data_IF_979121570968
#
_entry.id   IF_979121570968
#
_cell.length_a   1.000
_cell.length_b   1.000
_cell.length_c   1.000
_cell.angle_alpha   90.00
_cell.angle_beta   90.00
_cell.angle_gamma   90.00
#
_symmetry.space_group_name_H-M   'P 1'
#
loop_
_entity.id
_entity.type
_entity.pdbx_description
1 polymer ?
#
# COMPACT_ATOMS: atom_id res chain seq x y z
N UNK A 1 30.16 -13.45 -18.91
CA UNK A 1 29.13 -13.30 -18.57
C UNK A 1 28.45 -12.76 -19.64
N UNK A 2 27.03 -13.06 -20.03
CA UNK A 2 26.57 -12.91 -21.66
C UNK A 2 25.48 -11.06 -21.04
N UNK A 3 25.88 -10.49 -22.38
CA UNK A 3 25.17 -8.80 -22.21
C UNK A 3 23.74 -9.40 -22.96
N UNK A 4 22.86 -9.48 -22.22
CA UNK A 4 21.29 -9.76 -22.81
C UNK A 4 20.91 -8.30 -23.69
N UNK A 5 21.08 -7.01 -22.69
CA UNK A 5 20.55 -5.82 -22.87
C UNK A 5 21.99 -4.65 -23.34
N UNK A 6 22.91 -4.53 -24.18
CA UNK A 6 23.86 -3.58 -24.40
C UNK A 6 23.37 -2.24 -24.15
N UNK A 7 22.21 -1.69 -24.09
CA UNK A 7 22.03 -0.60 -23.59
C UNK A 7 20.89 -0.45 -22.55
N UNK A 8 20.87 -0.70 -21.01
CA UNK A 8 20.50 -0.66 -20.33
C UNK A 8 20.51 0.38 -19.19
N UNK A 9 19.46 0.82 -18.49
CA UNK A 9 19.78 1.69 -17.46
C UNK A 9 18.87 1.49 -16.09
N UNK A 10 19.80 1.70 -14.90
CA UNK A 10 19.22 1.49 -13.72
C UNK A 10 18.70 3.42 -12.93
N UNK A 11 17.86 2.85 -12.37
CA UNK A 11 17.32 3.90 -11.84
C UNK A 11 16.85 4.04 -10.33
N UNK A 12 17.64 4.75 -9.52
CA UNK A 12 17.29 5.02 -8.13
C UNK A 12 16.55 5.88 -7.52
N UNK A 13 15.45 5.55 -6.79
CA UNK A 13 14.33 6.86 -6.89
C UNK A 13 14.12 7.09 -5.34
N UNK A 14 14.63 8.48 -5.14
CA UNK A 14 14.51 9.29 -3.91
C UNK A 14 13.36 10.10 -3.94
N UNK A 15 13.09 10.61 -2.64
CA UNK A 15 11.76 11.66 -2.28
C UNK A 15 12.17 12.60 -3.27
N UNK A 16 12.90 13.08 -3.10
CA UNK A 16 13.59 14.92 -4.20
C UNK A 16 13.76 14.21 -5.63
N UNK A 17 14.29 13.51 -5.75
CA UNK A 17 15.31 13.14 -6.71
C UNK A 17 15.21 11.57 -7.36
N UNK A 18 15.76 11.28 -8.76
CA UNK A 18 16.02 10.32 -9.20
C UNK A 18 17.33 9.63 -9.77
N UNK A 19 18.16 9.01 -9.37
CA UNK A 19 19.51 8.98 -10.04
C UNK A 19 19.68 7.51 -11.32
N UNK A 20 19.56 8.67 -12.49
CA UNK A 20 19.66 7.02 -13.73
C UNK A 20 20.60 7.43 -13.96
N UNK A 21 21.31 5.70 -14.01
CA UNK A 21 22.91 5.68 -14.85
C UNK A 21 22.59 5.24 -15.86
N UNK A 22 23.03 5.28 -16.71
CA UNK A 22 22.60 4.64 -18.54
C UNK A 22 24.69 3.84 -18.73
N UNK A 23 24.33 2.37 -19.00
CA UNK A 23 25.47 1.78 -19.56
C UNK A 23 25.10 1.74 -21.00
N UNK A 24 26.06 2.26 -21.81
CA UNK A 24 26.29 1.76 -23.38
C UNK A 24 27.55 0.95 -23.79
N UNK A 25 27.50 0.50 -24.94
CA UNK A 25 28.55 -0.11 -25.63
C UNK A 25 29.66 1.16 -25.76
N UNK A 26 30.75 1.10 -25.63
CA UNK A 26 32.11 1.47 -25.29
C UNK A 26 32.69 2.25 -26.83
N UNK A 27 32.77 3.11 -27.19
CA UNK A 27 33.67 3.52 -28.94
C UNK A 27 35.15 3.22 -28.63
N UNK A 28 35.53 2.78 -27.56
CA UNK A 28 36.88 3.03 -27.28
C UNK A 28 37.33 2.06 -27.61
N UNK A 29 36.70 0.81 -27.47
CA UNK A 29 37.55 -1.07 -27.27
C UNK A 29 36.08 -1.23 -27.37
N UNK A 30 36.20 -2.85 -28.22
CA UNK A 30 35.12 -3.68 -28.65
C UNK A 30 34.75 -4.29 -27.11
N UNK A 31 33.66 -4.53 -26.40
CA UNK A 31 32.98 -5.08 -25.60
C UNK A 31 33.19 -4.25 -24.09
N UNK A 32 33.92 -3.29 -23.93
CA UNK A 32 33.58 -2.80 -23.33
C UNK A 32 32.34 -1.59 -23.00
N UNK A 33 32.15 -0.93 -22.03
CA UNK A 33 30.79 0.03 -21.96
C UNK A 33 31.00 1.18 -21.18
N UNK A 34 30.64 1.96 -20.94
CA UNK A 34 30.21 3.44 -20.29
C UNK A 34 29.50 3.35 -19.50
N UNK A 35 29.44 4.35 -18.47
CA UNK A 35 28.33 4.60 -17.87
C UNK A 35 28.23 6.40 -17.04
N UNK A 36 27.05 6.54 -17.76
CA UNK A 36 26.88 7.52 -17.50
C UNK A 36 25.83 8.07 -16.40
N UNK A 37 26.10 8.87 -15.29
CA UNK A 37 24.46 8.88 -14.60
C UNK A 37 24.22 10.17 -14.37
N UNK A 38 22.81 10.30 -14.44
CA UNK A 38 22.24 11.88 -14.35
C UNK A 38 21.68 11.86 -13.10
N UNK A 39 21.46 13.51 -12.62
CA UNK A 39 20.41 13.37 -11.35
C UNK A 39 19.13 14.12 -12.29
N UNK A 40 17.75 13.71 -11.86
CA UNK A 40 16.51 14.18 -12.40
C UNK A 40 15.68 14.61 -10.96
N UNK A 41 14.66 15.78 -11.10
CA UNK A 41 13.83 15.62 -10.41
C UNK A 41 12.71 14.78 -10.12
N UNK A 42 11.67 14.66 -8.95
CA UNK A 42 10.81 13.68 -8.41
C UNK A 42 9.39 14.00 -9.44
N UNK A 43 9.25 14.65 -9.47
CA UNK A 43 8.23 15.48 -10.57
C UNK A 43 7.98 14.89 -11.76
N UNK A 44 6.64 14.42 -11.89
CA UNK A 44 5.96 14.39 -13.50
C UNK A 44 6.67 14.46 -14.51
N UNK A 45 7.39 16.11 -14.39
CA UNK A 45 7.60 16.33 -15.95
C UNK A 45 9.01 15.99 -15.79
N UNK A 46 9.68 16.18 -14.66
CA UNK A 46 11.29 15.35 -14.69
C UNK A 46 11.32 14.29 -15.12
N UNK A 47 10.38 13.29 -14.40
CA UNK A 47 10.10 11.75 -15.08
C UNK A 47 9.75 12.06 -16.66
N UNK A 48 8.89 12.20 -17.22
CA UNK A 48 8.54 12.52 -18.57
C UNK A 48 10.26 13.20 -19.38
N UNK A 49 10.72 14.21 -18.67
CA UNK A 49 12.50 14.30 -19.40
C UNK A 49 13.02 13.07 -19.33
N UNK A 50 13.24 12.11 -17.88
CA UNK A 50 13.82 11.10 -17.84
C UNK A 50 13.38 10.50 -19.44
N UNK A 51 12.25 10.37 -19.22
CA UNK A 51 11.84 9.28 -20.38
C UNK A 51 12.41 9.68 -21.99
N UNK A 52 12.29 10.93 -22.00
CA UNK A 52 12.81 11.35 -23.27
C UNK A 52 14.24 11.20 -23.75
N UNK A 53 15.03 11.29 -22.37
CA UNK A 53 16.64 11.25 -22.38
C UNK A 53 16.80 9.52 -22.51
N UNK A 54 16.16 8.89 -21.99
CA UNK A 54 16.30 7.56 -22.07
C UNK A 54 15.89 6.70 -23.31
N UNK A 55 14.92 7.19 -23.87
CA UNK A 55 14.54 6.81 -25.16
C UNK A 55 16.21 7.33 -26.28
N UNK A 56 16.25 8.22 -25.98
CA UNK A 56 17.34 9.25 -26.78
C UNK A 56 19.16 8.51 -26.91
N UNK A 57 18.62 8.01 -25.45
CA UNK A 57 19.67 6.77 -25.48
C UNK A 57 20.14 5.75 -26.12
N UNK A 58 18.67 5.26 -26.42
CA UNK A 58 18.24 4.45 -26.65
C UNK A 58 18.25 2.82 -26.00
N UNK A 59 17.91 2.94 -25.10
CA UNK A 59 17.96 1.97 -23.67
C UNK A 59 16.68 1.11 -23.57
N UNK A 60 17.06 -0.24 -23.81
CA UNK A 60 16.16 -1.14 -23.59
C UNK A 60 15.71 -2.07 -23.03
N UNK A 61 16.43 -1.43 -21.76
CA UNK A 61 15.48 -1.97 -20.60
C UNK A 61 15.54 -1.19 -19.75
N UNK A 62 15.26 -0.54 -18.58
CA UNK A 62 14.93 0.00 -17.40
C UNK A 62 15.16 -0.61 -15.86
N UNK A 63 15.52 -0.68 -15.01
CA UNK A 63 15.92 -1.58 -13.99
C UNK A 63 15.47 -0.03 -12.58
N UNK A 64 14.45 -0.53 -12.59
CA UNK A 64 14.03 0.55 -11.19
C UNK A 64 14.00 -0.04 -9.38
N UNK A 65 14.84 0.26 -8.22
CA UNK A 65 14.43 -0.33 -7.03
C UNK A 65 13.01 -0.32 -6.54
N UNK A 66 12.31 -1.03 -5.83
CA UNK A 66 11.27 -0.87 -5.29
C UNK A 66 11.64 -0.98 -3.39
N UNK A 67 12.10 0.45 -3.35
CA UNK A 67 12.27 0.31 -1.54
C UNK A 67 10.64 1.56 -0.77
N UNK A 68 10.04 2.57 -1.77
CA UNK A 68 9.14 2.78 -1.15
C UNK A 68 7.58 2.61 -2.28
N UNK A 69 6.79 3.77 -2.53
CA UNK A 69 5.77 4.00 -3.42
C UNK A 69 6.51 5.13 -4.19
N UNK A 70 7.64 5.63 -4.12
CA UNK A 70 7.94 6.87 -4.93
C UNK A 70 8.60 6.38 -6.46
N UNK A 71 8.31 4.93 -6.78
CA UNK A 71 8.95 4.20 -7.75
C UNK A 71 7.64 4.63 -8.96
N UNK A 72 6.47 4.41 -8.50
CA UNK A 72 5.25 4.50 -9.06
C UNK A 72 5.16 5.18 -10.35
N UNK A 73 5.26 6.88 -10.17
CA UNK A 73 5.27 7.61 -10.94
C UNK A 73 6.17 7.35 -12.33
N UNK A 74 7.27 7.14 -11.68
CA UNK A 74 8.41 6.85 -12.88
C UNK A 74 7.81 5.44 -13.42
N UNK A 75 7.92 4.15 -12.74
CA UNK A 75 7.69 3.05 -13.51
C UNK A 75 6.02 3.03 -14.84
N UNK A 76 5.15 3.68 -13.93
CA UNK A 76 3.76 3.73 -14.68
C UNK A 76 4.83 4.93 -16.30
N UNK A 77 5.06 5.83 -16.26
CA UNK A 77 5.59 6.79 -16.94
C UNK A 77 6.52 6.39 -17.91
N UNK A 78 7.61 5.71 -17.56
CA UNK A 78 8.47 5.17 -18.16
C UNK A 78 7.95 3.48 -19.02
N UNK A 79 7.67 2.84 -18.54
CA UNK A 79 6.68 1.51 -18.67
C UNK A 79 5.79 2.07 -20.39
N UNK A 80 5.69 3.45 -20.34
CA UNK A 80 4.94 3.66 -21.88
C UNK A 80 5.68 3.49 -22.85
N UNK A 81 6.85 3.60 -23.20
CA UNK A 81 7.79 3.87 -24.34
C UNK A 81 8.78 2.95 -23.85
N UNK A 82 8.75 2.25 -22.97
CA UNK A 82 10.34 1.63 -22.22
C UNK A 82 10.04 0.21 -21.84
N UNK A 83 10.93 -0.99 -21.89
CA UNK A 83 10.86 -1.61 -21.03
C UNK A 83 11.50 -1.58 -19.62
N UNK A 84 10.06 -1.52 -18.82
CA UNK A 84 10.64 -1.55 -17.01
C UNK A 84 10.41 -2.69 -16.26
N UNK A 85 11.58 -3.28 -16.09
CA UNK A 85 11.08 -3.92 -14.25
C UNK A 85 11.73 -3.02 -13.28
N UNK A 86 10.33 -3.64 -12.30
CA UNK A 86 10.81 -3.26 -10.96
C UNK A 86 11.72 -4.15 -10.20
N UNK A 87 12.45 -4.03 -9.20
CA UNK A 87 13.32 -4.67 -8.11
C UNK A 87 13.07 -4.98 -7.19
N UNK A 88 13.47 -5.77 -6.38
CA UNK A 88 13.29 -6.10 -4.66
C UNK A 88 14.69 -5.29 -4.39
N UNK A 89 14.42 -4.27 -3.10
CA UNK A 89 15.44 -3.61 -2.71
C UNK A 89 16.62 -4.76 -1.92
N UNK A 90 16.05 -5.72 -1.17
CA UNK A 90 16.41 -6.95 -0.71
C UNK A 90 17.33 -8.23 -1.63
N UNK A 91 16.68 -8.45 -2.60
CA UNK A 91 17.26 -9.00 -3.58
C UNK A 91 18.53 -8.75 -4.21
N UNK A 92 18.47 -7.66 -4.36
CA UNK A 92 19.71 -6.69 -5.12
C UNK A 92 20.62 -6.73 -4.21
N UNK A 93 20.54 -6.00 -2.68
CA UNK A 93 21.40 -6.19 -2.30
C UNK A 93 22.33 -7.24 -1.42
N UNK A 94 21.55 -8.35 -1.75
CA UNK A 94 22.16 -9.39 -1.30
C UNK A 94 23.03 -9.97 -2.67
N UNK A 95 23.58 -9.37 -3.43
CA UNK A 95 23.90 -10.14 -4.86
C UNK A 95 25.41 -9.91 -4.70
N UNK A 96 26.37 -11.15 -4.72
CA UNK A 96 28.12 -10.51 -4.74
C UNK A 96 28.25 -9.95 -5.84
N UNK A 97 29.61 -9.47 -5.38
CA UNK A 97 29.88 -8.67 -6.56
C UNK A 97 29.93 -7.21 -6.49
N UNK A 98 29.20 -6.62 -5.99
CA UNK A 98 29.14 -5.16 -5.99
C UNK A 98 30.59 -4.42 -5.16
N UNK A 99 31.10 -3.26 -5.65
CA UNK A 99 32.01 -2.60 -5.66
C UNK A 99 31.29 -1.53 -4.08
N UNK A 100 32.10 -1.09 -3.62
CA UNK A 100 31.71 -0.13 -2.55
C UNK A 100 31.59 1.33 -3.17
N UNK A 101 32.38 1.64 -4.50
CA UNK A 101 32.23 2.90 -4.93
C UNK A 101 31.32 2.79 -6.08
N UNK A 102 30.54 2.04 -6.26
CA UNK A 102 29.51 1.91 -7.59
C UNK A 102 28.09 2.57 -6.99
N UNK A 103 27.42 3.54 -7.07
CA UNK A 103 26.26 3.90 -7.34
C UNK A 103 24.94 2.49 -7.10
N UNK A 104 24.09 3.04 -6.37
CA UNK A 104 22.88 2.57 -7.02
C UNK A 104 22.26 1.96 -7.91
N UNK A 105 22.28 3.09 -8.91
CA UNK A 105 21.69 3.29 -10.18
C UNK A 105 22.76 2.38 -10.96
N UNK A 106 24.17 3.03 -10.88
CA UNK A 106 24.72 2.19 -11.94
C UNK A 106 24.80 0.39 -11.72
N UNK A 107 24.67 0.01 -10.18
CA UNK A 107 24.57 -1.07 -10.17
C UNK A 107 23.14 -1.80 -10.61
N UNK A 108 21.99 -1.13 -10.45
CA UNK A 108 21.04 -1.68 -11.14
C UNK A 108 21.51 -2.02 -12.86
N UNK A 109 21.79 -0.94 -13.32
CA UNK A 109 22.09 -1.05 -14.88
C UNK A 109 22.68 -2.29 -15.54
N UNK A 110 24.18 -2.13 -14.54
CA UNK A 110 24.91 -3.30 -14.51
C UNK A 110 24.24 -4.94 -14.48
N UNK A 111 23.14 -4.92 -13.76
CA UNK A 111 22.20 -6.20 -13.08
C UNK A 111 21.30 -6.35 -14.30
N UNK A 112 20.86 -5.36 -14.36
CA UNK A 112 19.82 -5.66 -15.66
C UNK A 112 20.34 -6.08 -17.20
N UNK A 113 21.39 -5.78 -17.42
CA UNK A 113 22.48 -5.54 -18.83
C UNK A 113 22.41 -7.19 -18.68
N UNK A 114 22.88 -7.72 -17.53
CA UNK A 114 23.22 -9.21 -17.68
C UNK A 114 22.03 -9.81 -17.10
N UNK A 115 20.69 -9.43 -16.91
CA UNK A 115 19.59 -10.40 -16.65
C UNK A 115 19.82 -11.23 -15.37
N UNK A 116 20.28 -10.45 -14.10
CA UNK A 116 20.74 -10.98 -13.05
C UNK A 116 19.72 -10.37 -12.28
N UNK A 117 18.68 -9.64 -12.31
CA UNK A 117 17.72 -9.79 -11.51
C UNK A 117 15.66 -10.03 -11.73
N UNK A 118 15.36 -10.51 -10.85
CA UNK A 118 13.96 -11.18 -10.84
C UNK A 118 13.31 -10.03 -11.25
N UNK A 119 12.40 -9.84 -11.90
CA UNK A 119 10.98 -8.50 -11.66
C UNK A 119 10.18 -8.74 -10.95
N UNK A 120 9.77 -7.95 -10.21
CA UNK A 120 8.74 -7.62 -9.28
C UNK A 120 7.45 -7.85 -10.23
N UNK A 121 6.47 -8.39 -9.14
CA UNK A 121 5.36 -8.34 -9.96
C UNK A 121 4.71 -7.13 -9.62
N UNK A 122 3.95 -6.07 -10.62
CA UNK A 122 3.52 -4.99 -10.67
C UNK A 122 2.11 -5.45 -11.38
N UNK A 123 0.80 -5.12 -10.61
CA UNK A 123 -0.32 -5.36 -11.04
C UNK A 123 -0.82 -4.30 -12.28
N UNK A 124 -1.41 -4.62 -13.54
CA UNK A 124 -2.10 -4.10 -14.11
C UNK A 124 -2.94 -3.14 -13.68
N UNK A 125 -3.61 -1.79 -13.88
CA UNK A 125 -4.19 -0.76 -13.74
C UNK A 125 -5.83 -1.50 -13.04
N UNK A 126 -6.22 -2.56 -13.93
CA UNK A 126 -7.54 -2.67 -12.74
C UNK A 126 -7.37 -3.67 -11.43
N UNK A 127 -6.64 -4.55 -11.70
CA UNK A 127 -5.69 -5.51 -10.00
C UNK A 127 -4.89 -4.48 -9.30
N UNK A 128 -4.65 -3.31 -9.78
CA UNK A 128 -3.73 -2.51 -9.04
C UNK A 128 -4.65 -1.35 -8.58
N UNK A 129 -6.03 -1.20 -9.02
CA UNK A 129 -7.09 -0.28 -8.03
C UNK A 129 -8.11 -1.12 -7.28
N UNK A 130 -8.23 -2.75 -7.62
CA UNK A 130 -8.78 -3.18 -6.42
C UNK A 130 -7.94 -3.67 -5.19
N UNK A 131 -6.39 -3.59 -5.62
CA UNK A 131 -5.60 -4.49 -4.78
C UNK A 131 -5.38 -2.57 -3.52
N UNK A 132 -5.54 -1.81 -4.16
CA UNK A 132 -5.30 -0.38 -3.41
C UNK A 132 -6.95 -0.52 -2.06
N UNK A 133 -7.89 -0.79 -2.77
CA UNK A 133 -9.10 -0.75 -2.16
C UNK A 133 -8.95 -1.92 -1.41
N UNK A 134 -8.16 -2.60 -1.32
CA UNK A 134 -8.68 -3.71 -0.90
C UNK A 134 -7.61 -3.63 0.62
N UNK A 135 -6.53 -2.97 0.51
CA UNK A 135 -5.34 -2.52 1.47
C UNK A 135 -5.67 -1.51 2.31
N UNK A 136 -6.36 -0.58 2.02
CA UNK A 136 -7.00 0.72 2.27
C UNK A 136 -7.99 0.23 3.49
N UNK A 137 -8.92 -0.48 3.22
CA UNK A 137 -10.47 -1.27 4.10
C UNK A 137 -9.17 -1.65 5.23
N UNK A 138 -8.19 -2.45 4.55
CA UNK A 138 -7.62 -3.81 5.65
C UNK A 138 -6.85 -2.40 6.76
N UNK A 139 -6.43 -1.75 6.36
CA UNK A 139 -5.26 -0.28 7.16
C UNK A 139 -6.66 0.44 7.92
N UNK A 140 -7.36 0.60 7.58
CA UNK A 140 -8.93 1.52 8.02
C UNK A 140 -9.54 0.82 8.90
N UNK A 141 -9.46 -0.44 9.07
CA UNK A 141 -10.19 -1.61 9.99
C UNK A 141 -9.11 -1.22 10.50
N UNK A 142 -7.76 -1.55 10.92
CA UNK A 142 -6.68 -1.98 11.84
C UNK A 142 -6.87 -0.63 12.75
N UNK A 143 -7.00 0.84 11.85
CA UNK A 143 -6.62 2.08 13.21
C UNK A 143 -7.92 2.36 13.39
N UNK A 144 -9.14 1.99 13.28
CA UNK A 144 -10.72 1.92 13.48
C UNK A 144 -9.82 0.78 15.12
N UNK A 145 -9.68 -0.08 14.58
CA UNK A 145 -9.56 -0.85 15.64
C UNK A 145 -8.89 -0.47 17.13
N UNK A 146 -7.33 0.58 16.84
CA UNK A 146 -6.73 1.36 17.80
C UNK A 146 -7.04 2.40 18.29
N UNK A 147 -7.60 2.88 17.45
CA UNK A 147 -8.88 4.12 17.95
C UNK A 147 -9.84 3.70 19.38
N UNK A 148 -10.01 2.40 19.08
CA UNK A 148 -11.06 1.43 19.91
C UNK A 148 -10.41 1.49 21.26
N UNK A 149 -9.43 0.54 21.30
CA UNK A 149 -8.38 0.13 22.34
C UNK A 149 -7.75 1.63 23.31
N UNK A 150 -7.74 2.62 22.33
CA UNK A 150 -7.34 3.47 23.19
C UNK A 150 -8.50 4.67 23.54
N UNK A 151 -9.56 3.90 23.13
CA UNK A 151 -10.59 5.04 23.76
C UNK A 151 -11.20 4.34 25.29
N UNK A 152 -11.33 3.09 24.95
CA UNK A 152 -10.95 1.78 26.21
C UNK A 152 -10.13 1.97 27.01
N UNK A 153 -9.35 2.36 27.00
CA UNK A 153 -8.23 2.24 28.10
C UNK A 153 -7.93 3.72 28.68
N UNK A 154 -8.25 4.91 27.99
CA UNK A 154 -9.28 6.23 28.34
C UNK A 154 -10.38 6.11 29.55
N UNK A 155 -11.08 5.10 28.97
CA UNK A 155 -11.99 5.29 29.99
C UNK A 155 -11.90 4.78 31.30
N UNK A 156 -11.28 3.66 30.74
CA UNK A 156 -10.52 2.93 32.30
C UNK A 156 -9.80 3.62 33.25
N UNK A 157 -9.21 4.62 32.28
CA UNK A 157 -8.28 5.69 33.41
C UNK A 157 -9.19 6.34 34.03
N UNK A 158 -10.04 6.87 34.00
CA UNK A 158 -11.68 7.41 34.52
C UNK A 158 -11.86 6.23 35.28
N UNK A 159 -12.00 5.05 35.71
CA UNK A 159 -13.10 3.96 36.58
C UNK A 159 -13.98 3.30 35.27
N UNK A 160 -14.56 4.21 34.20
CA UNK A 160 -15.16 3.48 33.47
C UNK A 160 -15.48 2.30 32.63
N UNK A 161 -16.55 1.04 32.88
CA UNK A 161 -16.05 0.08 32.64
C UNK A 161 -17.01 -0.11 31.40
N UNK A 162 -17.47 0.72 30.60
CA UNK A 162 -18.24 0.79 29.80
C UNK A 162 -17.88 -0.63 28.58
N UNK A 163 -16.94 -0.98 28.30
CA UNK A 163 -16.41 -2.54 27.42
C UNK A 163 -16.63 -3.19 28.20
N UNK A 164 -16.81 -3.64 29.27
CA UNK A 164 -17.15 -4.74 30.36
C UNK A 164 -18.60 -4.92 29.95
N UNK A 165 -19.41 -3.99 29.35
CA UNK A 165 -20.78 -4.24 29.68
C UNK A 165 -21.10 -4.26 27.99
N UNK A 166 -20.29 -3.37 27.11
CA UNK A 166 -21.04 -2.94 26.10
C UNK A 166 -20.26 -4.17 25.09
N UNK A 167 -20.41 -4.63 24.12
CA UNK A 167 -19.88 -5.77 23.08
C UNK A 167 -19.45 -4.95 21.80
N UNK A 168 -19.78 -3.45 21.69
CA UNK A 168 -19.58 -2.11 20.87
C UNK A 168 -19.42 -0.98 21.79
N UNK A 169 -18.48 -0.31 22.13
CA UNK A 169 -18.73 1.19 22.53
C UNK A 169 -18.54 2.37 21.48
N UNK A 170 -18.27 1.63 20.21
CA UNK A 170 -18.83 2.19 19.03
C UNK A 170 -19.94 2.38 18.72
N UNK A 171 -21.15 1.25 19.10
CA UNK A 171 -21.91 1.10 18.81
C UNK A 171 -23.29 2.65 19.06
N UNK A 172 -24.40 2.32 18.58
CA UNK A 172 -25.28 3.37 18.43
C UNK A 172 -25.36 3.89 20.06
N UNK A 173 -26.15 2.88 20.93
CA UNK A 173 -25.75 3.38 22.30
C UNK A 173 -24.42 4.44 23.15
N UNK A 174 -23.54 3.13 22.67
CA UNK A 174 -22.27 3.23 23.08
C UNK A 174 -21.98 4.88 22.97
N UNK A 175 -21.60 5.55 21.42
CA UNK A 175 -21.74 6.80 21.02
C UNK A 175 -22.52 7.56 21.64
N UNK A 176 -23.86 7.60 21.87
CA UNK A 176 -24.45 8.18 22.26
C UNK A 176 -24.27 8.84 24.01
N UNK A 177 -23.74 7.59 25.06
CA UNK A 177 -23.20 7.46 25.95
C UNK A 177 -22.21 8.62 26.38
N UNK A 178 -20.94 8.27 24.88
CA UNK A 178 -19.79 8.71 25.18
C UNK A 178 -19.99 10.52 24.38
N UNK A 179 -21.17 10.70 23.67
CA UNK A 179 -21.32 12.13 23.44
C UNK A 179 -22.43 12.76 24.43
N UNK A 180 -22.82 12.16 25.80
CA UNK A 180 -23.26 12.57 27.05
C UNK A 180 -21.95 12.96 27.90
N UNK A 181 -21.09 12.34 27.81
CA UNK A 181 -19.45 12.28 28.70
C UNK A 181 -19.50 13.79 27.95
N UNK A 182 -19.12 13.53 26.54
CA UNK A 182 -18.59 14.96 26.15
C UNK A 182 -19.35 16.33 26.50
N UNK A 183 -20.33 16.20 26.67
CA UNK A 183 -21.47 17.25 26.69
C UNK A 183 -21.37 17.63 28.40
N UNK A 184 -20.75 17.16 29.12
CA UNK A 184 -20.51 17.50 30.40
C UNK A 184 -21.21 16.68 31.36
N UNK A 185 -21.94 15.65 30.84
CA UNK A 185 -23.11 14.55 31.85
C UNK A 185 -21.75 13.73 32.77
N UNK A 186 -22.14 13.83 34.20
CA UNK A 186 -21.95 12.85 34.92
C UNK A 186 -22.23 12.07 36.04
N UNK A 187 -23.62 11.66 35.72
CA UNK A 187 -24.53 11.56 36.74
C UNK A 187 -24.77 9.57 35.81
N UNK A 188 -24.27 8.59 36.23
CA UNK A 188 -24.22 7.27 35.92
C UNK A 188 -25.90 7.29 35.24
N UNK A 189 -26.68 7.67 35.50
CA UNK A 189 -28.32 7.26 35.28
C UNK A 189 -28.52 7.75 34.19
N UNK A 190 -28.38 9.11 33.99
CA UNK A 190 -28.60 9.89 32.90
C UNK A 190 -27.63 9.92 31.46
N UNK A 191 -26.02 9.10 32.05
CA UNK A 191 -25.40 8.60 31.07
C UNK A 191 -25.87 7.16 30.42
N UNK A 192 -26.36 6.18 31.15
CA UNK A 192 -27.69 4.84 30.66
C UNK A 192 -29.06 5.13 30.29
N UNK A 193 -29.43 6.13 30.00
CA UNK A 193 -30.77 6.45 29.70
C UNK A 193 -30.76 6.01 27.72
N UNK A 194 -29.65 6.78 27.42
CA UNK A 194 -29.58 6.85 25.98
C UNK A 194 -29.38 4.89 25.34
N UNK A 195 -29.45 4.18 26.29
CA UNK A 195 -29.41 2.77 25.38
C UNK A 195 -30.27 2.67 24.95
N UNK A 196 -30.30 1.51 23.71
CA UNK A 196 -31.32 1.57 23.03
C UNK A 196 -31.43 -0.19 22.84
N UNK A 197 -32.51 -0.82 22.30
CA UNK A 197 -33.16 -1.69 22.13
C UNK A 197 -32.40 -2.98 23.02
N UNK A 198 -31.69 -4.29 22.86
CA UNK A 198 -31.19 -5.07 23.96
C UNK A 198 -30.39 -4.42 24.92
N UNK A 199 -29.84 -2.81 25.14
CA UNK A 199 -28.82 -2.55 25.87
C UNK A 199 -29.96 -1.88 27.04
N UNK A 200 -31.31 -1.86 26.54
CA UNK A 200 -31.93 -1.28 27.32
C UNK A 200 -32.43 -2.14 28.96
N UNK A 201 -32.31 -3.64 28.81
CA UNK A 201 -32.25 -4.78 29.67
C UNK A 201 -30.97 -4.68 30.70
N UNK A 202 -29.39 -4.09 29.94
CA UNK A 202 -29.17 -3.80 30.92
C UNK A 202 -28.53 -2.31 31.69
N UNK A 203 -29.25 -1.75 31.40
CA UNK A 203 -29.16 -0.12 32.22
C UNK A 203 -29.02 -0.35 33.74
N UNK A 204 -29.40 -1.37 34.24
CA UNK A 204 -28.44 -2.16 36.14
C UNK A 204 -27.30 -1.64 35.86
N UNK A 205 -26.55 -2.82 35.19
CA UNK A 205 -25.23 -2.56 34.55
C UNK A 205 -24.35 -1.40 33.86
N UNK A 206 -24.73 -1.11 33.21
CA UNK A 206 -24.47 0.31 32.27
C UNK A 206 -24.21 1.56 33.58
N UNK A 207 -25.23 1.73 34.13
CA UNK A 207 -25.11 2.50 35.22
C UNK A 207 -23.86 2.22 36.46
N UNK A 208 -24.28 0.85 36.45
CA UNK A 208 -22.23 0.25 37.67
C UNK A 208 -21.26 0.73 36.53
N UNK A 209 -21.49 0.51 35.87
CA UNK A 209 -20.23 0.41 34.65
C UNK A 209 -19.68 2.33 34.33
N UNK A 210 -20.89 2.95 34.02
CA UNK A 210 -20.32 4.46 34.07
C UNK A 210 -20.17 4.93 34.93
N UNK A 211 -20.25 4.50 36.50
CA UNK A 211 -19.91 5.02 37.64
C UNK A 211 -18.11 5.04 37.70
N UNK A 212 -17.41 6.40 37.38
CA UNK A 212 -16.66 6.68 37.08
C UNK A 212 -16.25 8.30 37.51
N UNK A 213 -14.94 9.04 37.38
CA UNK A 213 -14.38 10.23 37.27
C UNK A 213 -13.78 10.43 35.95
N UNK A 214 -14.87 10.70 35.28
CA UNK A 214 -14.71 11.47 34.51
C UNK A 214 -14.58 12.94 34.34
N UNK A 215 -13.50 13.78 33.88
CA UNK A 215 -12.96 15.03 34.19
C UNK A 215 -13.24 15.66 32.51
N UNK A 216 -13.76 17.37 32.45
CA UNK A 216 -13.18 17.75 31.28
C UNK A 216 -12.19 17.33 30.49
N UNK A 217 -11.14 17.39 30.95
CA UNK A 217 -9.69 16.80 30.77
C UNK A 217 -10.12 14.88 29.21
N UNK A 218 -10.60 14.93 30.29
CA UNK A 218 -10.71 12.88 29.47
C UNK A 218 -12.31 13.38 28.45
N UNK A 219 -13.00 13.76 28.60
CA UNK A 219 -14.43 14.31 28.10
C UNK A 219 -13.49 15.09 26.75
N UNK A 220 -12.39 15.79 26.67
CA UNK A 220 -11.96 16.41 25.48
C UNK A 220 -10.89 15.55 25.23
N UNK A 221 -10.09 14.25 25.78
CA UNK A 221 -9.56 13.39 25.05
C UNK A 221 -10.78 12.62 24.34
N UNK A 222 -11.94 12.58 24.69
CA UNK A 222 -12.95 11.28 24.15
C UNK A 222 -13.18 12.54 22.89
N UNK A 223 -13.48 13.49 22.49
CA UNK A 223 -14.09 14.10 21.66
C UNK A 223 -12.54 14.48 20.72
N UNK A 224 -10.96 14.42 21.03
CA UNK A 224 -10.62 14.45 20.26
C UNK A 224 -10.06 13.21 19.76
N UNK A 225 -10.25 11.91 19.75
CA UNK A 225 -10.24 10.51 19.56
C UNK A 225 -11.30 10.65 17.94
N UNK A 226 -10.74 11.02 17.24
CA UNK A 226 -11.40 10.24 15.59
C UNK A 226 -12.26 9.59 15.80
N UNK A 227 -14.14 10.13 16.08
CA UNK A 227 -14.74 9.45 15.71
C UNK A 227 -15.06 8.64 14.49
N UNK A 228 -15.31 7.28 14.16
CA UNK A 228 -15.20 7.10 13.08
C UNK A 228 -16.10 8.30 12.30
N UNK A 229 -15.59 8.96 11.14
CA UNK A 229 -16.00 10.24 10.20
C UNK A 229 -17.66 9.59 10.13
N UNK A 230 -18.45 10.42 10.52
CA UNK A 230 -20.11 10.40 10.29
C UNK A 230 -20.95 9.23 9.30
N UNK A 231 -20.20 8.52 8.65
CA UNK A 231 -20.16 7.62 7.33
C UNK A 231 -19.74 6.37 7.84
N UNK A 232 -18.83 5.60 8.65
CA UNK A 232 -18.59 4.93 8.77
C UNK A 232 -19.37 3.11 9.01
N UNK A 233 -20.57 3.64 9.75
CA UNK A 233 -21.77 2.54 10.01
C UNK A 233 -22.05 1.74 8.27
N UNK A 234 -21.88 2.30 7.30
CA UNK A 234 -22.00 1.98 5.69
C UNK A 234 -20.84 1.09 5.60
N UNK A 235 -19.97 1.08 5.80
CA UNK A 235 -18.52 0.05 5.65
C UNK A 235 -18.71 -1.08 6.35
N UNK A 236 -19.11 -1.20 7.64
CA UNK A 236 -19.47 -2.92 7.82
C UNK A 236 -20.75 -3.30 6.85
N UNK A 237 -21.57 -2.47 6.47
CA UNK A 237 -22.62 -3.16 5.41
C UNK A 237 -21.78 -3.28 4.07
N UNK A 238 -22.72 -4.38 3.85
CA UNK A 238 -22.35 -4.72 1.86
C UNK A 238 -22.50 -3.47 1.10
N UNK A 239 -22.53 -2.16 1.44
CA UNK A 239 -22.56 -1.47 0.73
C UNK A 239 -20.81 -1.17 0.09
N UNK A 240 -19.81 -1.45 0.76
CA UNK A 240 -18.33 -1.53 -0.15
C UNK A 240 -18.19 -2.67 -0.76
N UNK A 241 -18.65 -4.15 -0.54
CA UNK A 241 -19.03 -5.17 -1.50
C UNK A 241 -19.64 -5.02 -2.60
N UNK A 242 -20.59 -3.89 -2.61
CA UNK A 242 -21.61 -3.82 -3.50
C UNK A 242 -20.89 -2.80 -4.70
N UNK A 243 -20.38 -1.58 -3.71
CA UNK A 243 -19.52 -0.67 -4.59
C UNK A 243 -18.31 -1.48 -5.79
N UNK A 244 -17.62 -2.29 -4.73
CA UNK A 244 -16.54 -3.06 -5.48
C UNK A 244 -17.13 -3.99 -6.23
N UNK A 245 -18.39 -4.93 -6.26
CA UNK A 245 -19.38 -5.90 -7.02
C UNK A 245 -19.77 -5.33 -7.76
N UNK A 246 -20.23 -3.75 -8.23
CA UNK A 246 -20.92 -2.83 -9.19
C UNK A 246 -19.95 -2.42 -10.19
N UNK A 247 -18.87 -2.09 -9.93
CA UNK A 247 -17.30 -1.28 -10.38
C UNK A 247 -16.86 -2.86 -10.94
N UNK A 248 -16.33 -3.87 -10.20
CA UNK A 248 -15.29 -4.87 -10.59
C UNK A 248 -16.26 -6.35 -10.21
N UNK A 249 -17.29 -6.67 -11.25
CA UNK A 249 -18.05 -8.08 -11.38
C UNK A 249 -17.11 -9.31 -11.28
N UNK A 250 -17.83 -10.30 -10.69
CA UNK A 250 -16.82 -11.17 -10.67
C UNK A 250 -15.89 -11.70 -11.96
N UNK A 251 -14.82 -11.87 -11.58
CA UNK A 251 -13.62 -12.61 -13.05
C UNK A 251 -14.39 -13.44 -13.94
N UNK A 252 -14.94 -13.15 -15.05
CA UNK A 252 -14.99 -14.15 -16.14
C UNK A 252 -13.64 -14.31 -16.87
N UNK A 253 -13.35 -15.62 -15.87
CA UNK A 253 -12.16 -16.31 -16.82
C UNK A 253 -12.09 -16.34 -18.42
N UNK A 254 -11.41 -15.55 -19.32
CA UNK A 254 -11.79 -15.92 -21.03
C UNK A 254 -11.94 -17.58 -21.03
N UNK A 255 -13.30 -17.54 -21.86
CA UNK A 255 -13.16 -18.63 -22.43
C UNK A 255 -12.83 -19.65 -23.38
N UNK A 256 -11.26 -19.22 -23.40
CA UNK A 256 -10.38 -20.31 -24.52
C UNK A 256 -9.46 -20.00 -23.94
N UNK A 257 -8.68 -20.93 -22.85
CA UNK A 257 -7.60 -21.48 -23.18
C UNK A 257 -7.74 -22.87 -23.84
N UNK A 258 -7.42 -22.88 -25.02
CA UNK A 258 -7.24 -24.09 -25.85
C UNK A 258 -5.69 -23.20 -26.92
N UNK A 259 -5.23 -23.77 -26.33
CA UNK A 259 -3.58 -24.02 -26.49
C UNK A 259 -3.13 -25.79 -27.08
N UNK A 260 -2.95 -25.79 -28.70
CA UNK A 260 -2.82 -26.79 -28.56
C UNK A 260 -1.70 -27.67 -28.39
N UNK A 261 -1.40 -28.60 -27.32
CA UNK A 261 -0.52 -29.42 -27.23
C UNK A 261 0.62 -29.94 -28.58
N UNK A 262 1.51 -29.81 -28.93
CA UNK A 262 2.19 -30.12 -29.53
C UNK A 262 2.19 -31.65 -29.83
N UNK A 263 1.77 -32.35 -30.88
CA UNK A 263 1.93 -33.56 -30.58
C UNK A 263 3.16 -34.38 -30.92
N UNK A 264 2.95 -35.20 -29.90
CA UNK A 264 3.83 -36.56 -29.73
C UNK A 264 4.13 -37.60 -31.38
N UNK A 265 5.01 -36.53 -32.02
CA UNK A 265 5.42 -37.75 -33.45
C UNK A 265 5.80 -38.98 -32.64
N UNK A 266 5.35 -40.01 -32.68
CA UNK A 266 5.44 -41.56 -32.49
C UNK A 266 5.67 -42.23 -33.71
N UNK A 267 7.05 -42.08 -34.22
CA UNK A 267 7.80 -42.46 -34.87
C UNK A 267 7.26 -44.94 -34.86
N UNK A 268 6.88 -45.16 -35.12
CA UNK A 268 6.63 -46.60 -35.80
C UNK A 268 7.21 -47.54 -36.66
N UNK A 269 8.33 -48.39 -36.79
CA UNK A 269 9.05 -48.67 -37.92
C UNK A 269 8.08 -49.81 -38.30
N UNK A 270 8.13 -49.61 -39.93
CA UNK A 270 8.60 -50.63 -40.95
C UNK A 270 9.32 -50.32 -41.80
#
# INVERSE_FOLDING_TARGET
>A
MDVLHERCAGVDISKKDAKACVRTPSTKRRGSFTTETTTWGSTRNAALALRDHLLAAEVTLVVIEATSDYWKPFYYLLAEDLDVILVNARQVKNLPGRKTDVSDAAWLAQLGAHGLVRPSFVPDQPLGELRDLTRARTQLTRERGQIVQRLEKLLEDTGIKLAAVASDIMGVSGRAMLEALIDGEREPQTLAEPAKRKFRNKIPELTEALTGRCRDHHAFLVRLAPGPLRTSSRMRSGSWMRGSRRRWPPFEAPSTCSTPSPGSTTRSPR
#
